data_IF_683135781812
#
_entry.id   IF_683135781812
#
_cell.length_a   1.000
_cell.length_b   1.000
_cell.length_c   1.000
_cell.angle_alpha   90.00
_cell.angle_beta   90.00
_cell.angle_gamma   90.00
#
_symmetry.space_group_name_H-M   'P 1'
#
loop_
_entity.id
_entity.type
_entity.pdbx_description
1 polymer ?
#
# COMPACT_ATOMS: atom_id res chain seq x y z
N UNK A 1 16.77 -1.15 -14.53
CA UNK A 1 17.78 -0.21 -14.37
C UNK A 1 18.38 1.32 -14.25
N UNK A 2 18.92 0.97 -16.11
CA UNK A 2 19.47 2.10 -16.24
C UNK A 2 18.39 3.06 -17.45
N UNK A 3 17.11 2.50 -16.87
CA UNK A 3 16.21 3.68 -18.84
C UNK A 3 15.79 4.81 -17.86
N UNK A 4 16.28 5.86 -16.55
CA UNK A 4 16.20 6.61 -16.59
C UNK A 4 18.21 7.33 -16.12
N UNK A 5 18.65 6.86 -16.89
CA UNK A 5 20.34 7.73 -16.83
C UNK A 5 21.02 8.15 -18.38
N UNK A 6 21.82 8.78 -18.13
CA UNK A 6 21.94 10.15 -19.63
C UNK A 6 21.00 10.81 -19.84
N UNK A 7 20.93 11.34 -21.07
CA UNK A 7 20.38 12.40 -20.57
C UNK A 7 18.97 12.09 -21.48
N UNK A 8 17.97 11.09 -20.87
CA UNK A 8 16.86 10.64 -21.13
C UNK A 8 15.76 11.62 -20.61
N UNK A 9 15.91 12.40 -20.15
CA UNK A 9 14.91 13.51 -20.24
C UNK A 9 14.64 14.32 -21.56
N UNK A 10 15.63 14.41 -22.30
CA UNK A 10 15.16 15.14 -23.66
C UNK A 10 15.28 13.78 -24.36
N UNK A 11 16.10 13.07 -24.72
CA UNK A 11 15.52 11.72 -25.44
C UNK A 11 14.29 11.11 -25.36
N UNK A 12 14.13 11.05 -24.27
CA UNK A 12 13.10 9.70 -23.93
C UNK A 12 12.29 10.63 -22.43
N UNK A 13 11.40 11.71 -22.84
CA UNK A 13 11.02 12.84 -22.01
C UNK A 13 9.54 11.85 -21.32
N UNK A 14 8.85 11.11 -22.16
CA UNK A 14 8.11 10.44 -21.77
C UNK A 14 8.29 9.13 -20.32
N UNK A 15 9.78 8.83 -20.03
CA UNK A 15 10.43 7.98 -18.57
C UNK A 15 9.84 9.41 -17.78
N UNK A 16 9.47 10.64 -17.09
CA UNK A 16 9.37 11.09 -16.42
C UNK A 16 7.88 11.01 -15.71
N UNK A 17 7.17 10.03 -16.75
CA UNK A 17 5.59 9.65 -16.50
C UNK A 17 5.78 8.71 -15.32
N UNK A 18 6.61 8.16 -14.83
CA UNK A 18 6.71 7.26 -14.09
C UNK A 18 8.19 6.60 -13.03
N UNK A 19 7.52 6.58 -11.78
CA UNK A 19 8.97 6.73 -11.26
C UNK A 19 9.04 4.76 -11.12
N UNK A 20 10.17 4.41 -10.97
CA UNK A 20 10.39 2.71 -11.25
C UNK A 20 11.13 2.44 -9.48
N UNK A 21 10.59 1.03 -9.55
CA UNK A 21 11.15 0.45 -8.47
C UNK A 21 11.42 -1.17 -8.76
N UNK A 22 12.62 -1.73 -7.93
CA UNK A 22 12.60 -3.16 -8.20
C UNK A 22 12.11 -3.89 -7.15
N UNK A 23 11.58 -5.36 -7.56
CA UNK A 23 10.55 -5.79 -7.11
C UNK A 23 11.60 -6.81 -6.64
N UNK A 24 12.00 -7.27 -5.25
CA UNK A 24 12.71 -8.21 -4.98
C UNK A 24 11.93 -9.55 -4.51
N UNK A 25 12.44 -10.85 -4.41
CA UNK A 25 11.46 -11.97 -4.03
C UNK A 25 12.64 -12.20 -2.72
N UNK A 26 11.51 -12.17 -1.70
CA UNK A 26 12.31 -12.48 -0.14
C UNK A 26 13.58 -14.06 -0.64
N UNK A 27 12.49 -14.72 -0.71
CA UNK A 27 13.72 -16.07 -0.77
C UNK A 27 14.42 -16.41 -1.78
N UNK A 28 14.63 -15.36 -2.68
CA UNK A 28 15.55 -15.20 -3.87
C UNK A 28 16.77 -14.24 -4.00
N UNK A 29 16.07 -12.98 -3.33
CA UNK A 29 17.31 -12.24 -3.56
C UNK A 29 18.42 -12.38 -2.72
N UNK A 30 19.81 -11.73 -3.41
CA UNK A 30 20.75 -11.79 -2.46
C UNK A 30 21.23 -10.57 -1.76
N UNK A 31 22.23 -10.41 -0.74
CA UNK A 31 22.78 -9.19 -0.50
C UNK A 31 23.76 -8.80 -1.59
N UNK A 32 23.83 -8.74 -2.33
CA UNK A 32 24.57 -8.16 -3.57
C UNK A 32 23.86 -7.97 -4.27
N UNK A 33 22.36 -8.66 -4.86
CA UNK A 33 21.83 -7.93 -5.61
C UNK A 33 20.93 -6.86 -5.13
N UNK A 34 20.45 -6.63 -3.54
CA UNK A 34 20.19 -5.39 -2.55
C UNK A 34 21.06 -4.26 -2.78
N UNK A 35 22.49 -4.62 -2.79
CA UNK A 35 23.69 -3.44 -2.31
C UNK A 35 23.55 -2.71 -3.97
N UNK A 36 23.29 -3.63 -5.12
CA UNK A 36 23.80 -3.23 -6.10
C UNK A 36 22.58 -1.86 -6.77
N UNK A 37 21.18 -2.40 -6.28
CA UNK A 37 19.88 -1.35 -6.17
C UNK A 37 20.26 -0.14 -5.61
N UNK A 38 20.58 -0.45 -3.89
CA UNK A 38 20.73 0.73 -3.41
C UNK A 38 21.95 1.93 -3.43
N UNK A 39 22.94 1.37 -3.86
CA UNK A 39 24.03 2.20 -4.11
C UNK A 39 23.62 2.92 -5.78
N UNK A 40 22.28 2.22 -6.39
CA UNK A 40 22.38 3.60 -7.30
C UNK A 40 21.36 4.23 -6.88
N UNK A 41 20.34 4.09 -6.16
CA UNK A 41 19.23 4.98 -5.14
C UNK A 41 20.25 6.04 -4.37
N UNK A 42 21.09 5.71 -3.98
CA UNK A 42 21.94 6.65 -3.55
C UNK A 42 21.78 8.38 -3.79
N UNK A 43 21.84 7.79 -4.97
CA UNK A 43 22.56 8.98 -6.48
C UNK A 43 21.40 9.86 -6.68
N UNK A 44 20.16 9.38 -6.69
CA UNK A 44 19.34 9.68 -7.30
C UNK A 44 17.56 9.94 -6.56
N UNK A 45 18.11 8.75 -5.60
CA UNK A 45 16.39 8.48 -5.17
C UNK A 45 15.93 7.66 -5.58
N UNK A 46 16.35 6.97 -6.91
CA UNK A 46 15.71 5.80 -7.81
C UNK A 46 17.03 4.98 -8.08
N UNK A 47 16.52 3.59 -8.19
CA UNK A 47 15.06 3.22 -8.10
C UNK A 47 14.78 2.88 -6.61
N UNK A 48 13.38 2.92 -6.55
CA UNK A 48 12.63 2.25 -5.13
C UNK A 48 12.89 0.77 -4.93
N UNK A 49 12.79 0.01 -4.17
CA UNK A 49 12.70 -1.62 -3.80
C UNK A 49 11.45 -2.03 -3.22
N UNK A 50 11.49 -3.27 -3.33
CA UNK A 50 10.02 -3.61 -2.58
C UNK A 50 10.45 -5.22 -2.26
N UNK A 51 9.81 -5.54 -1.18
CA UNK A 51 10.32 -6.90 -0.94
C UNK A 51 8.90 -8.04 -1.10
N UNK A 52 8.68 -8.85 -1.89
CA UNK A 52 8.22 -9.57 -2.26
C UNK A 52 7.58 -10.88 -1.80
N UNK A 53 6.79 -11.73 -1.22
CA UNK A 53 7.11 -13.08 -0.94
C UNK A 53 6.19 -14.06 -2.07
N UNK A 54 5.73 -13.66 -3.04
CA UNK A 54 4.88 -13.92 -4.28
C UNK A 54 4.95 -13.35 -5.28
N UNK A 55 5.22 -13.62 -6.82
CA UNK A 55 5.62 -13.06 -8.35
C UNK A 55 4.58 -12.52 -8.70
N UNK A 56 3.24 -13.12 -8.34
CA UNK A 56 2.46 -11.70 -8.76
C UNK A 56 1.92 -10.71 -7.72
N UNK A 57 2.52 -10.60 -6.89
CA UNK A 57 2.44 -9.80 -5.83
C UNK A 57 2.86 -8.36 -6.35
N UNK A 58 1.92 -7.54 -6.61
CA UNK A 58 2.11 -6.16 -6.99
C UNK A 58 1.79 -5.10 -5.62
N UNK A 59 2.44 -3.66 -6.27
CA UNK A 59 2.06 -2.66 -5.02
C UNK A 59 1.65 -1.47 -6.12
N UNK A 60 0.67 -0.65 -5.39
CA UNK A 60 0.14 0.71 -5.90
C UNK A 60 0.92 1.46 -6.10
N UNK A 61 0.82 2.70 -6.16
CA UNK A 61 1.81 3.80 -7.17
C UNK A 61 2.78 4.18 -6.08
N UNK A 62 2.07 4.41 -4.79
CA UNK A 62 2.44 5.15 -3.49
C UNK A 62 3.24 4.11 -2.74
N UNK A 63 3.53 2.68 -3.30
CA UNK A 63 4.27 1.70 -2.54
C UNK A 63 3.57 1.42 -0.41
N UNK A 64 2.21 1.69 -0.95
CA UNK A 64 2.18 1.50 0.99
C UNK A 64 1.06 0.14 1.13
N UNK A 65 0.53 -0.10 0.01
CA UNK A 65 -0.27 -1.62 0.01
C UNK A 65 0.06 -2.06 -1.39
N UNK A 66 0.10 -3.34 -0.99
CA UNK A 66 0.52 -4.60 -1.84
C UNK A 66 -0.70 -5.50 -1.95
N UNK A 67 -1.23 -5.95 -2.82
CA UNK A 67 -2.07 -6.73 -3.50
C UNK A 67 -1.70 -7.38 -4.65
N UNK A 68 -2.59 -8.65 -4.80
CA UNK A 68 -2.06 -10.06 -5.96
C UNK A 68 -3.69 -9.50 -7.22
N UNK A 69 -3.15 -9.17 -8.10
CA UNK A 69 -3.98 -8.52 -9.50
C UNK A 69 -4.30 -9.64 -10.22
N UNK A 70 -4.53 -11.31 -9.64
CA UNK A 70 -5.01 -12.06 -10.45
C UNK A 70 -5.79 -12.84 -9.39
N UNK A 71 -6.97 -13.24 -10.75
CA UNK A 71 -8.21 -14.03 -10.07
C UNK A 71 -7.56 -15.67 -10.12
N UNK A 72 -8.37 -16.46 -9.20
CA UNK A 72 -8.31 -17.54 -8.76
C UNK A 72 -7.92 -18.78 -10.34
N UNK A 73 -9.00 -18.08 -11.59
CA UNK A 73 -8.82 -18.78 -12.37
C UNK A 73 -7.99 -18.10 -13.60
N UNK A 74 -6.94 -17.10 -13.13
CA UNK A 74 -5.40 -16.99 -14.02
C UNK A 74 -5.53 -15.59 -14.56
N UNK A 75 -6.56 -14.78 -14.54
CA UNK A 75 -7.64 -13.32 -15.06
C UNK A 75 -6.88 -12.22 -14.48
N UNK A 76 -6.27 -11.39 -15.23
CA UNK A 76 -5.28 -10.18 -14.43
C UNK A 76 -6.93 -9.24 -14.72
N UNK A 77 -6.39 -8.59 -12.89
CA UNK A 77 -7.64 -7.12 -13.03
C UNK A 77 -7.01 -6.28 -12.09
N UNK A 78 -7.60 -5.27 -12.22
CA UNK A 78 -7.03 -3.85 -11.49
C UNK A 78 -7.75 -4.02 -9.93
N UNK A 79 -6.65 -3.58 -8.69
CA UNK A 79 -7.06 -3.89 -7.83
C UNK A 79 -7.25 -2.48 -6.98
N UNK A 80 -8.17 -1.91 -5.95
CA UNK A 80 -8.35 -0.49 -5.62
C UNK A 80 -8.02 -0.49 -3.97
N UNK A 81 -7.53 0.76 -3.63
CA UNK A 81 -6.78 0.79 -2.24
C UNK A 81 -7.95 1.73 -1.61
N UNK A 82 -8.53 1.33 -0.32
CA UNK A 82 -9.63 2.03 0.24
C UNK A 82 -8.86 2.45 1.42
N UNK A 83 -8.41 4.02 1.31
CA UNK A 83 -7.72 4.57 2.35
C UNK A 83 -8.71 5.74 3.17
N UNK A 84 -8.41 5.68 4.64
CA UNK A 84 -9.10 6.50 5.81
C UNK A 84 -7.55 6.56 6.47
N UNK A 85 -8.09 7.89 6.79
CA UNK A 85 -6.47 8.42 8.06
C UNK A 85 -7.25 9.14 9.32
N UNK A 86 -7.03 8.26 10.29
CA UNK A 86 -7.45 8.89 11.53
C UNK A 86 -6.09 10.41 12.09
N UNK A 87 -6.85 11.30 12.49
CA UNK A 87 -6.51 12.84 12.91
C UNK A 87 -5.55 12.45 14.09
N UNK A 88 -4.40 11.98 13.82
CA UNK A 88 -3.74 11.48 15.09
C UNK A 88 -3.49 13.31 15.99
N UNK A 89 -3.71 14.33 15.81
CA UNK A 89 -3.91 15.67 16.45
C UNK A 89 -4.79 15.46 16.82
N UNK A 90 -5.93 15.17 16.99
CA UNK A 90 -7.25 14.95 17.93
C UNK A 90 -7.18 13.64 18.45
N UNK A 91 -6.23 12.82 18.73
CA UNK A 91 -6.33 11.55 19.09
C UNK A 91 -5.60 11.62 20.32
N UNK A 92 -6.30 11.61 21.86
CA UNK A 92 -5.36 12.03 22.81
C UNK A 92 -5.23 11.11 23.73
N UNK A 93 -5.78 9.74 23.82
CA UNK A 93 -6.46 8.92 24.39
C UNK A 93 -6.27 7.55 23.82
N UNK A 94 -5.89 6.40 24.64
CA UNK A 94 -6.34 5.22 23.76
C UNK A 94 -7.89 5.24 23.60
N UNK A 95 -8.62 5.59 24.29
CA UNK A 95 -10.30 5.49 24.20
C UNK A 95 -10.39 6.09 22.38
N UNK A 96 -10.27 7.55 22.61
CA UNK A 96 -10.38 7.78 21.30
C UNK A 96 -9.42 7.16 20.01
N UNK A 97 -8.32 6.52 20.38
CA UNK A 97 -7.62 6.33 19.56
C UNK A 97 -8.61 4.76 18.53
N UNK A 98 -9.14 3.88 20.07
CA UNK A 98 -10.06 2.51 19.37
C UNK A 98 -10.99 3.03 18.85
N UNK A 99 -11.41 4.31 18.96
CA UNK A 99 -12.87 4.96 18.37
C UNK A 99 -13.01 5.68 16.91
N UNK A 100 -11.79 6.40 16.94
CA UNK A 100 -11.12 6.68 15.78
C UNK A 100 -10.85 6.05 14.43
N UNK A 101 -10.00 4.62 15.24
CA UNK A 101 -9.55 3.50 13.97
C UNK A 101 -11.22 2.76 14.17
N UNK A 102 -11.72 2.68 14.73
CA UNK A 102 -13.46 2.08 14.37
C UNK A 102 -14.05 2.71 13.17
N UNK A 103 -14.19 4.14 13.66
CA UNK A 103 -14.53 4.86 12.45
C UNK A 103 -14.39 5.17 10.94
N UNK A 104 -12.59 5.01 11.15
CA UNK A 104 -12.00 5.20 9.69
C UNK A 104 -12.26 3.75 9.26
N UNK A 105 -12.12 2.64 9.88
CA UNK A 105 -12.27 1.22 9.61
C UNK A 105 -13.89 1.38 8.88
N UNK A 106 -14.73 1.58 9.13
CA UNK A 106 -16.14 1.52 9.08
C UNK A 106 -16.14 2.33 7.69
N UNK A 107 -15.75 3.41 7.40
CA UNK A 107 -15.91 4.18 6.30
C UNK A 107 -14.54 3.79 5.03
N UNK A 108 -13.65 3.27 5.50
CA UNK A 108 -12.88 2.09 4.69
C UNK A 108 -13.96 0.84 3.85
N UNK A 109 -14.96 0.66 5.02
CA UNK A 109 -15.46 -1.23 4.71
C UNK A 109 -16.55 -0.66 3.72
N UNK A 110 -17.13 0.53 3.95
CA UNK A 110 -18.70 0.98 2.91
C UNK A 110 -17.53 1.53 1.72
N UNK A 111 -16.50 2.23 1.77
CA UNK A 111 -15.94 2.61 0.53
C UNK A 111 -15.16 1.09 -0.59
N UNK A 112 -15.08 -0.39 0.35
CA UNK A 112 -14.28 -0.89 -0.23
C UNK A 112 -15.60 -2.14 -0.91
N UNK A 113 -16.96 -2.33 -0.26
CA UNK A 113 -18.20 -2.30 -1.00
C UNK A 113 -18.74 -1.79 -2.34
N UNK A 114 -18.19 -0.66 -3.00
CA UNK A 114 -18.30 -0.02 -3.98
C UNK A 114 -17.70 -0.64 -5.18
N UNK A 115 -18.45 -2.06 -5.99
CA UNK A 115 -18.03 -2.98 -7.04
C UNK A 115 -18.66 -2.84 -7.84
N UNK A 116 -19.43 -1.78 -8.67
CA UNK A 116 -20.43 -1.54 -9.53
C UNK A 116 -19.21 -0.88 -10.78
N UNK A 117 -18.27 -1.26 -11.45
CA UNK A 117 -17.77 -1.10 -12.77
C UNK A 117 -17.81 -1.22 -13.68
N UNK A 118 -18.18 0.36 -14.63
CA UNK A 118 -18.84 -0.09 -15.94
C UNK A 118 -17.67 -0.26 -17.24
N UNK A 119 -16.20 0.09 -16.53
CA UNK A 119 -15.61 0.22 -17.59
C UNK A 119 -13.46 -1.05 -17.33
N UNK A 120 -14.18 -1.45 -16.19
CA UNK A 120 -13.56 -2.66 -15.80
C UNK A 120 -13.63 -3.72 -16.22
N UNK A 121 -12.74 -5.23 -16.66
CA UNK A 121 -13.55 -5.90 -16.43
C UNK A 121 -13.88 -7.17 -15.36
N UNK A 122 -14.83 -7.70 -15.44
CA UNK A 122 -15.31 -8.64 -14.01
C UNK A 122 -14.08 -8.86 -13.14
N UNK A 123 -12.65 -9.61 -13.81
CA UNK A 123 -12.02 -9.75 -12.94
C UNK A 123 -11.21 -8.73 -12.14
N UNK A 124 -11.32 -7.15 -12.34
CA UNK A 124 -11.41 -6.05 -11.36
C UNK A 124 -12.26 -6.82 -10.18
N UNK A 125 -13.59 -6.80 -10.23
CA UNK A 125 -14.71 -6.76 -9.82
C UNK A 125 -14.28 -7.64 -9.03
N UNK A 126 -14.03 -8.80 -8.81
CA UNK A 126 -13.67 -10.22 -8.87
C UNK A 126 -13.23 -9.94 -7.46
N UNK A 127 -11.69 -9.41 -7.61
CA UNK A 127 -10.67 -9.61 -7.26
C UNK A 127 -11.06 -8.46 -5.97
N UNK A 128 -11.69 -7.10 -6.20
CA UNK A 128 -11.96 -6.48 -4.97
C UNK A 128 -13.32 -6.95 -4.17
N UNK A 129 -13.95 -7.59 -4.32
CA UNK A 129 -15.02 -8.04 -3.78
C UNK A 129 -14.67 -9.34 -2.93
N UNK A 130 -13.76 -9.80 -3.24
CA UNK A 130 -12.86 -10.76 -2.97
C UNK A 130 -11.78 -10.32 -2.01
N UNK A 131 -11.29 -9.33 -2.03
CA UNK A 131 -10.54 -9.23 -0.82
C UNK A 131 -10.36 -7.40 -0.42
N UNK A 132 -12.01 -6.98 -0.55
CA UNK A 132 -12.25 -6.47 -0.03
C UNK A 132 -11.29 -5.11 0.98
N UNK A 133 -10.36 -4.70 -0.15
CA UNK A 133 -9.09 -4.33 0.45
C UNK A 133 -9.02 -2.86 1.10
N UNK A 134 -8.82 -2.77 2.06
CA UNK A 134 -8.67 -1.48 3.20
C UNK A 134 -7.56 -0.93 3.55
N UNK A 135 -7.06 0.40 3.88
CA UNK A 135 -6.18 0.72 4.47
C UNK A 135 -6.45 2.16 5.73
N UNK A 136 -6.30 1.28 6.91
CA UNK A 136 -6.74 2.60 8.28
C UNK A 136 -5.00 2.99 8.70
N UNK A 137 -5.04 4.52 8.59
CA UNK A 137 -3.65 4.78 8.36
C UNK A 137 -3.55 5.73 9.67
N UNK A 138 -2.62 6.83 9.64
CA UNK A 138 -2.51 7.68 10.69
C UNK A 138 -2.06 8.61 10.32
N UNK A 139 -2.30 9.76 10.28
CA UNK A 139 -1.46 11.53 9.86
C UNK A 139 -1.95 12.13 11.00
N UNK A 140 -0.67 12.89 11.35
CA UNK A 140 0.10 13.44 12.19
C UNK A 140 0.47 12.48 13.35
N UNK A 141 0.95 11.03 13.23
CA UNK A 141 1.10 10.43 13.91
C UNK A 141 2.36 10.61 15.51
N UNK A 142 3.07 12.24 15.22
CA UNK A 142 3.92 12.48 15.70
C UNK A 142 3.03 13.62 16.76
N UNK A 143 1.92 13.66 16.85
CA UNK A 143 1.32 15.08 17.21
C UNK A 143 1.11 14.34 18.91
N UNK A 144 0.79 13.11 19.20
CA UNK A 144 0.56 12.48 20.41
C UNK A 144 1.24 11.24 20.65
N UNK A 145 2.64 11.22 20.20
CA UNK A 145 3.26 9.62 20.07
C UNK A 145 3.09 8.76 21.34
N UNK A 146 3.15 9.23 22.84
CA UNK A 146 3.02 8.35 23.79
C UNK A 146 1.76 7.53 23.54
N UNK A 147 0.73 8.31 22.63
CA UNK A 147 -0.38 7.19 22.26
C UNK A 147 -0.23 6.77 20.93
N UNK A 148 0.05 7.23 19.92
CA UNK A 148 -0.21 6.60 18.72
C UNK A 148 0.92 5.82 18.75
N UNK A 149 2.34 5.98 19.12
CA UNK A 149 2.97 5.15 19.20
C UNK A 149 3.17 3.94 20.15
N UNK A 150 2.13 3.78 21.18
CA UNK A 150 2.21 2.56 21.85
C UNK A 150 2.21 1.66 21.24
N UNK A 151 2.50 0.60 21.22
CA UNK A 151 2.51 -0.58 20.32
C UNK A 151 1.15 -1.81 20.91
N UNK A 152 0.82 -1.55 22.42
CA UNK A 152 -0.25 -2.41 22.43
C UNK A 152 -1.23 -1.55 21.84
N UNK A 153 -1.83 -0.53 21.86
CA UNK A 153 -2.46 0.31 21.49
C UNK A 153 -2.52 0.32 19.96
N UNK A 154 -1.85 0.36 19.45
CA UNK A 154 -1.65 -0.02 17.88
C UNK A 154 -2.26 -1.56 17.90
N UNK A 155 -1.95 -2.48 18.50
CA UNK A 155 -2.37 -3.73 17.99
C UNK A 155 -3.42 -3.94 18.25
N UNK A 156 -3.93 -3.30 19.05
CA UNK A 156 -5.49 -3.49 19.98
C UNK A 156 -6.26 -2.76 18.65
N UNK A 157 -5.87 -1.71 18.04
CA UNK A 157 -6.31 -0.82 17.19
C UNK A 157 -6.16 -1.48 15.44
N UNK A 158 -5.11 -2.00 15.65
CA UNK A 158 -5.09 -3.12 14.20
C UNK A 158 -6.17 -4.52 14.17
N UNK A 159 -6.45 -4.79 15.36
CA UNK A 159 -7.48 -5.81 15.80
C UNK A 159 -8.96 -5.14 15.35
N UNK A 160 -9.13 -4.08 15.57
CA UNK A 160 -10.53 -3.38 15.58
C UNK A 160 -10.89 -3.21 14.34
N UNK A 161 -9.62 -2.46 13.24
CA UNK A 161 -9.68 -2.44 11.76
C UNK A 161 -10.19 -3.66 10.95
N UNK A 162 -9.73 -4.76 11.64
CA UNK A 162 -9.81 -6.41 11.22
C UNK A 162 -11.31 -6.87 11.32
N UNK A 163 -12.05 -6.38 12.56
CA UNK A 163 -13.02 -7.34 13.12
C UNK A 163 -14.47 -6.13 12.67
N UNK A 164 -13.72 -4.91 12.54
CA UNK A 164 -15.02 -4.06 11.63
C UNK A 164 -15.06 -4.40 9.85
N UNK A 165 -14.40 -5.02 9.55
CA UNK A 165 -14.12 -5.18 7.88
C UNK A 165 -14.50 -6.35 7.64
N UNK A 166 -14.88 -7.15 9.03
CA UNK A 166 -15.57 -8.74 8.78
C UNK A 166 -17.14 -8.63 8.39
N UNK A 167 -17.83 -7.31 9.18
CA UNK A 167 -19.03 -6.99 8.96
C UNK A 167 -19.78 -6.53 7.67
#
# INVERSE_FOLDING_TARGET
MNSKTGNWFEDNPQRARSNNSILFLRKKVTEEDFKKVLNSAKEFGEPGFIFADHEDMLSNPCREIGFIPVTKDGRCGVQFCNLTSVNGAKTHTPKEFREHTWAAALVGTLQAGYTDFHYLRNASRELTEEEALLGVSITGIMDNPKILLNSKYQKECSGIAVETNEK
#
